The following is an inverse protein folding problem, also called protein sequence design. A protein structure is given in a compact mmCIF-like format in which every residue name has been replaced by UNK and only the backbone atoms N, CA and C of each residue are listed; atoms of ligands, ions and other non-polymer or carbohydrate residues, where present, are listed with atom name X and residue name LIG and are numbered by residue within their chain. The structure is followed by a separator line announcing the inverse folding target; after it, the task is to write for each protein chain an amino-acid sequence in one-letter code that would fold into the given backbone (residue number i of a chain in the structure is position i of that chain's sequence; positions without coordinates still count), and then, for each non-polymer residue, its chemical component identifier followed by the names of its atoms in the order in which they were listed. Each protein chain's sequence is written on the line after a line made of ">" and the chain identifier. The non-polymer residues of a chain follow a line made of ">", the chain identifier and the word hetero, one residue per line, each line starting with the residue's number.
data_IF_426572855975
#
_entry.id   IF_426572855975
#
_cell.length_a   1.000
_cell.length_b   1.000
_cell.length_c   1.000
_cell.angle_alpha   90.00
_cell.angle_beta   90.00
_cell.angle_gamma   90.00
#
_symmetry.space_group_name_H-M   'P 1'
#
loop_
_entity.id
_entity.type
_entity.pdbx_description
1 polymer ?
#
# COMPACT_ATOMS: atom_id res chain seq x y z
N UNK A 1 6.08 -12.53 14.18
CA UNK A 1 6.02 -11.94 12.89
C UNK A 1 6.57 -10.95 12.56
N UNK A 2 7.29 -11.23 11.58
CA UNK A 2 8.59 -9.88 10.73
C UNK A 2 7.38 -8.80 10.64
N UNK A 3 7.63 -7.71 11.38
CA UNK A 3 6.87 -6.08 11.29
C UNK A 3 7.82 -5.36 10.06
N UNK A 4 9.03 -6.19 9.41
CA UNK A 4 9.61 -5.28 8.42
C UNK A 4 9.47 -5.34 7.34
N UNK A 5 8.29 -6.40 7.09
CA UNK A 5 7.68 -6.79 5.47
C UNK A 5 6.43 -6.94 5.82
N UNK A 6 5.68 -5.98 4.86
CA UNK A 6 4.50 -6.31 4.27
C UNK A 6 3.88 -7.78 4.23
N UNK A 7 2.65 -7.79 4.71
CA UNK A 7 2.14 -9.62 4.30
C UNK A 7 1.43 -9.49 2.79
N UNK A 8 1.17 -8.45 2.03
CA UNK A 8 0.49 -8.38 0.71
C UNK A 8 0.65 -6.90 -0.23
N UNK A 9 1.05 -7.19 -1.07
CA UNK A 9 1.00 -5.98 -2.16
C UNK A 9 0.70 -5.01 -3.20
N UNK A 10 -0.08 -4.62 -3.59
CA UNK A 10 -0.64 -4.31 -4.69
C UNK A 10 -0.46 -2.86 -5.21
N UNK A 11 0.14 -3.03 -6.42
CA UNK A 11 0.60 -2.21 -7.16
C UNK A 11 -0.28 -2.06 -8.96
N UNK A 12 -0.04 -0.91 -9.04
CA UNK A 12 -0.92 -0.40 -10.15
C UNK A 12 -0.04 0.43 -10.71
N UNK A 13 0.60 0.67 -11.58
CA UNK A 13 1.92 1.42 -12.30
C UNK A 13 2.17 2.08 -11.60
N UNK A 14 2.64 3.13 -11.08
CA UNK A 14 3.36 3.89 -9.77
C UNK A 14 2.68 3.93 -8.53
N UNK A 15 1.70 3.79 -8.20
CA UNK A 15 0.56 3.82 -7.20
C UNK A 15 0.78 2.13 -6.10
N UNK A 16 1.15 1.95 -5.22
CA UNK A 16 1.39 1.06 -4.76
C UNK A 16 1.03 0.61 -3.08
N UNK A 17 0.12 0.04 -2.99
CA UNK A 17 -0.59 -0.02 -1.29
C UNK A 17 0.39 -1.08 -0.87
N UNK A 18 1.00 -1.22 0.53
CA UNK A 18 1.38 -1.68 1.28
C UNK A 18 0.06 -2.57 2.39
N UNK A 19 0.47 -4.21 2.60
CA UNK A 19 -0.30 -4.52 3.59
C UNK A 19 0.24 -4.77 4.59
N UNK A 20 -0.13 -4.57 5.91
CA UNK A 20 1.01 -4.52 7.00
C UNK A 20 -0.28 -5.45 8.39
N UNK A 21 0.75 -6.26 8.70
CA UNK A 21 -0.06 -7.39 9.56
C UNK A 21 -0.01 -6.86 11.16
N UNK A 22 -0.50 -6.37 12.37
CA UNK A 22 -0.18 -6.12 13.68
C UNK A 22 -0.93 -6.88 14.09
N UNK A 23 -0.57 -7.33 15.27
CA UNK A 23 -1.05 -8.34 16.09
C UNK A 23 -0.98 -7.07 17.72
N UNK A 24 -2.60 -7.10 18.28
CA UNK A 24 -2.67 -6.09 19.17
C UNK A 24 -3.04 -7.17 20.16
N UNK A 25 -3.22 -5.99 22.00
CA UNK A 25 -3.99 -6.67 22.69
C UNK A 25 -5.35 -6.84 22.22
N UNK A 26 -6.09 -6.01 21.32
CA UNK A 26 -7.64 -6.41 20.52
C UNK A 26 -8.10 -7.52 19.61
N UNK A 27 -6.75 -8.06 19.16
CA UNK A 27 -6.47 -8.79 18.26
C UNK A 27 -5.46 -8.55 17.20
N UNK A 28 -6.04 -9.19 16.04
CA UNK A 28 -5.21 -8.74 14.52
C UNK A 28 -5.48 -7.62 14.08
N UNK A 29 -4.78 -6.92 13.38
CA UNK A 29 -5.12 -5.60 12.74
C UNK A 29 -4.63 -5.30 11.51
N UNK A 30 -5.19 -4.81 10.68
CA UNK A 30 -4.34 -4.40 9.21
C UNK A 30 -4.31 -3.12 8.90
N UNK A 31 -2.67 -2.71 8.65
CA UNK A 31 -2.69 -1.39 8.47
C UNK A 31 -2.24 -1.29 6.54
N UNK A 32 -2.43 -0.13 6.21
CA UNK A 32 -2.16 -0.06 4.69
C UNK A 32 -1.08 1.26 4.50
N UNK A 33 -0.56 1.23 3.69
CA UNK A 33 0.66 1.96 3.35
C UNK A 33 0.23 2.41 2.05
N UNK A 34 0.31 4.17 1.43
CA UNK A 34 -0.24 4.07 0.29
C UNK A 34 0.45 4.63 -0.17
N UNK A 35 1.93 4.87 -1.42
CA UNK A 35 2.78 5.44 -2.01
C UNK A 35 2.61 5.69 -3.45
N UNK A 36 3.52 6.00 -3.72
CA UNK A 36 3.60 6.91 -5.39
C UNK A 36 5.15 6.62 -5.86
N UNK A 37 5.71 5.71 -6.16
CA UNK A 37 6.78 5.55 -7.05
C UNK A 37 7.37 6.48 -7.67
N UNK A 38 8.26 7.16 -7.70
CA UNK A 38 9.17 8.15 -8.29
C UNK A 38 10.57 7.83 -8.98
N UNK A 39 11.03 8.09 -10.19
CA UNK A 39 12.17 7.99 -10.57
C UNK A 39 12.81 9.26 -10.36
N UNK A 40 13.68 9.37 -9.55
CA UNK A 40 14.84 10.30 -9.47
C UNK A 40 16.27 10.61 -10.12
N UNK A 41 16.51 10.71 -11.14
CA UNK A 41 17.66 10.12 -12.10
C UNK A 41 17.34 8.80 -12.26
N UNK A 42 18.64 7.60 -11.80
CA UNK A 42 18.57 6.38 -11.48
C UNK A 42 18.54 6.05 -10.33
N UNK A 43 17.88 6.88 -9.29
CA UNK A 43 17.64 6.20 -7.98
C UNK A 43 15.87 6.58 -7.95
N UNK A 44 14.86 5.34 -7.67
CA UNK A 44 13.57 4.63 -7.32
C UNK A 44 13.29 5.73 -5.50
N UNK A 45 12.80 6.63 -5.97
CA UNK A 45 12.25 6.65 -4.54
C UNK A 45 10.43 6.92 -4.19
N UNK A 46 9.99 7.23 -2.94
CA UNK A 46 8.45 7.26 -2.77
C UNK A 46 8.01 8.49 -2.23
N UNK A 47 6.82 8.33 -2.22
CA UNK A 47 5.74 9.94 -2.13
C UNK A 47 4.76 9.56 -1.55
N UNK A 48 4.51 10.16 -0.37
CA UNK A 48 2.79 9.95 -0.04
C UNK A 48 2.28 11.08 -0.44
N UNK A 49 2.80 12.03 -1.68
CA UNK A 49 1.70 12.73 -2.42
C UNK A 49 1.09 12.29 -3.19
N UNK A 50 -0.02 12.78 -3.95
CA UNK A 50 -0.34 11.90 -5.25
C UNK A 50 -0.88 12.98 -5.95
N UNK A 51 -0.87 12.97 -7.12
CA UNK A 51 -1.35 14.29 -8.04
C UNK A 51 -2.85 13.39 -8.67
N UNK A 52 -3.35 15.01 -9.13
CA UNK A 52 -4.59 14.80 -9.73
C UNK A 52 -4.81 13.52 -10.39
N UNK A 53 -4.03 13.16 -11.30
CA UNK A 53 -4.14 11.75 -12.42
C UNK A 53 -4.49 10.56 -11.17
N UNK A 54 -3.33 10.27 -9.92
CA UNK A 54 -2.87 9.53 -9.21
C UNK A 54 -4.25 8.68 -8.63
N UNK A 55 -5.58 9.74 -8.68
CA UNK A 55 -6.22 8.87 -7.82
C UNK A 55 -7.39 8.56 -7.55
N UNK A 56 -7.74 7.79 -9.35
CA UNK A 56 -8.90 7.05 -9.38
C UNK A 56 -8.14 5.73 -9.37
N UNK A 57 -6.36 5.72 -10.00
CA UNK A 57 -5.88 4.66 -9.31
C UNK A 57 -5.19 4.00 -7.96
N UNK A 58 -4.85 5.23 -7.12
CA UNK A 58 -5.25 4.80 -5.81
C UNK A 58 -6.52 4.34 -5.60
N UNK A 59 -7.39 4.65 -5.54
CA UNK A 59 -8.81 4.36 -5.10
C UNK A 59 -9.14 2.77 -5.63
N UNK A 60 -8.45 2.72 -6.50
CA UNK A 60 -8.84 1.08 -7.30
C UNK A 60 -7.77 0.19 -6.36
N UNK A 61 -6.60 0.71 -6.18
CA UNK A 61 -5.60 0.19 -5.42
C UNK A 61 -5.90 0.08 -3.99
N UNK A 62 -6.41 0.94 -3.69
CA UNK A 62 -6.82 0.38 -2.62
C UNK A 62 -8.25 -0.02 -1.96
N UNK A 63 -9.17 0.04 -3.48
CA UNK A 63 -10.32 -1.10 -3.14
C UNK A 63 -9.50 -2.28 -2.92
N UNK A 64 -8.65 -2.78 -4.06
CA UNK A 64 -7.88 -4.39 -4.18
C UNK A 64 -7.53 -4.58 -2.44
N UNK A 65 -6.44 -3.33 -1.76
CA UNK A 65 -6.37 -4.26 -0.57
C UNK A 65 -7.69 -4.13 0.73
N UNK A 66 -8.35 -3.64 0.12
CA UNK A 66 -9.58 -3.66 1.16
C UNK A 66 -10.38 -5.22 0.71
N UNK A 67 -10.58 -5.53 -0.41
CA UNK A 67 -10.99 -7.09 -1.27
C UNK A 67 -10.01 -8.20 -0.33
N UNK A 68 -8.74 -7.51 -0.27
CA UNK A 68 -7.60 -8.99 0.14
C UNK A 68 -7.63 -8.79 1.17
N UNK A 69 -8.16 -7.53 2.57
CA UNK A 69 -7.81 -7.84 3.88
C UNK A 69 -9.37 -8.36 4.36
N UNK A 70 -10.23 -8.07 3.39
CA UNK A 70 -11.67 -9.21 4.00
C UNK A 70 -12.08 -10.44 3.52
N UNK A 71 -10.60 -11.23 2.46
CA UNK A 71 -10.29 -12.46 2.11
C UNK A 71 -9.32 -13.55 2.95
N UNK A 72 -8.65 -12.64 4.01
CA UNK A 72 -7.81 -12.95 4.87
C UNK A 72 -8.35 -13.96 5.78
#
# INVERSE_FOLDING_TARGET
>A
MDKTRPVHEIRIGLIKAAIWHNQTRAGERYNVTLIRLFKNGDVWSQSSHLGRDDLLVAAKVLDMAHTWILQS
#
